data_IF_638709187381
#
_entry.id   IF_638709187381
#
_cell.length_a   1.000
_cell.length_b   1.000
_cell.length_c   1.000
_cell.angle_alpha   90.00
_cell.angle_beta   90.00
_cell.angle_gamma   90.00
#
_symmetry.space_group_name_H-M   'P 1'
#
loop_
_entity.id
_entity.type
_entity.pdbx_description
1 polymer ?
#
# COMPACT_ATOMS: atom_id res chain seq x y z
N UNK A 1 4.89 -16.19 -19.58
CA UNK A 1 3.93 -15.27 -20.18
C UNK A 1 4.25 -13.58 -19.89
N UNK A 2 5.53 -13.06 -19.89
CA UNK A 2 5.92 -11.48 -19.96
C UNK A 2 6.85 -11.10 -21.20
N UNK A 3 6.91 -12.26 -22.04
CA UNK A 3 7.27 -12.09 -23.76
C UNK A 3 7.44 -10.43 -23.81
N UNK A 4 6.10 -10.65 -24.04
CA UNK A 4 6.01 -9.54 -25.20
C UNK A 4 5.72 -8.12 -24.41
N UNK A 5 6.15 -7.99 -23.15
CA UNK A 5 6.61 -6.77 -22.15
C UNK A 5 7.58 -6.84 -22.05
N UNK A 6 8.62 -7.53 -22.49
CA UNK A 6 10.67 -7.42 -22.14
C UNK A 6 11.03 -7.13 -23.91
N UNK A 7 10.08 -8.00 -25.05
CA UNK A 7 11.05 -7.38 -26.08
C UNK A 7 10.67 -6.05 -26.49
N UNK A 8 9.27 -5.67 -25.60
CA UNK A 8 9.74 -3.84 -26.12
C UNK A 8 10.54 -2.83 -25.29
N UNK A 9 10.91 -3.76 -24.07
CA UNK A 9 11.88 -3.09 -23.38
C UNK A 9 13.14 -3.04 -24.08
N UNK A 10 13.25 -4.13 -24.56
CA UNK A 10 14.89 -4.88 -24.86
C UNK A 10 14.67 -3.89 -26.29
N UNK A 11 13.91 -3.60 -27.10
CA UNK A 11 14.22 -2.88 -28.14
C UNK A 11 14.78 -1.07 -27.87
N UNK A 12 14.63 -0.52 -26.60
CA UNK A 12 15.01 0.40 -25.91
C UNK A 12 16.67 0.40 -25.29
N UNK A 13 16.26 -0.81 -24.46
CA UNK A 13 17.60 -1.01 -23.62
C UNK A 13 18.17 -2.23 -23.45
N UNK A 14 19.05 -2.64 -23.12
CA UNK A 14 19.47 -3.78 -22.84
C UNK A 14 19.08 -3.94 -20.95
N UNK A 15 18.72 -5.30 -21.01
CA UNK A 15 17.84 -6.18 -19.73
C UNK A 15 18.47 -6.96 -19.23
N UNK A 16 19.35 -7.20 -18.03
CA UNK A 16 19.94 -7.50 -17.31
C UNK A 16 19.07 -8.21 -15.74
N UNK A 17 19.67 -9.36 -15.59
CA UNK A 17 18.59 -9.97 -14.50
C UNK A 17 19.56 -11.02 -13.38
N UNK A 18 19.29 -10.86 -12.45
CA UNK A 18 19.88 -11.30 -11.18
C UNK A 18 18.88 -13.16 -10.65
N UNK A 19 18.77 -13.78 -11.57
CA UNK A 19 17.81 -15.39 -11.79
C UNK A 19 18.50 -16.44 -11.49
N UNK A 20 18.65 -17.32 -10.53
CA UNK A 20 18.97 -18.65 -10.12
C UNK A 20 19.14 -19.58 -11.03
N UNK A 21 19.60 -20.06 -11.50
CA UNK A 21 19.91 -20.77 -12.60
C UNK A 21 20.08 -22.43 -12.51
N UNK A 22 19.16 -23.23 -11.92
CA UNK A 22 19.61 -24.61 -11.56
C UNK A 22 20.43 -25.37 -12.65
N UNK A 23 21.74 -25.73 -12.82
CA UNK A 23 22.56 -26.36 -13.90
C UNK A 23 22.36 -27.99 -13.80
N UNK A 24 21.78 -28.56 -13.06
CA UNK A 24 21.27 -29.82 -12.57
C UNK A 24 19.95 -30.30 -12.92
N UNK A 25 19.02 -29.34 -13.11
CA UNK A 25 17.25 -29.83 -13.90
C UNK A 25 17.49 -30.49 -14.84
N UNK A 26 17.27 -31.83 -15.30
CA UNK A 26 17.08 -31.82 -16.40
C UNK A 26 16.03 -31.68 -17.44
N UNK A 27 15.07 -30.97 -17.04
CA UNK A 27 14.13 -30.07 -17.95
C UNK A 27 14.22 -28.67 -17.90
N UNK A 28 15.35 -28.47 -18.74
CA UNK A 28 15.71 -26.37 -19.00
C UNK A 28 14.54 -26.04 -19.30
N UNK A 29 13.70 -25.72 -18.86
CA UNK A 29 12.66 -24.58 -18.85
C UNK A 29 13.28 -23.39 -19.22
N UNK A 30 14.04 -22.91 -20.03
CA UNK A 30 14.48 -22.16 -20.08
C UNK A 30 13.56 -20.71 -20.08
N UNK A 31 12.86 -20.19 -18.92
CA UNK A 31 11.74 -18.93 -18.76
C UNK A 31 12.55 -17.42 -19.01
N UNK A 32 13.41 -17.69 -19.26
CA UNK A 32 15.11 -16.54 -19.49
C UNK A 32 14.84 -16.14 -21.01
N UNK A 33 14.42 -15.12 -21.55
CA UNK A 33 15.00 -14.92 -23.06
C UNK A 33 16.51 -15.20 -23.55
N UNK A 34 16.91 -15.51 -23.98
CA UNK A 34 18.18 -15.50 -24.54
C UNK A 34 18.95 -14.02 -24.08
N UNK A 35 18.46 -12.75 -24.50
CA UNK A 35 18.97 -11.92 -24.92
C UNK A 35 19.03 -11.08 -23.41
N UNK A 36 18.81 -11.78 -22.16
CA UNK A 36 19.12 -11.50 -21.10
C UNK A 36 20.22 -11.42 -20.40
N UNK A 37 21.03 -10.68 -20.33
CA UNK A 37 22.25 -10.55 -19.69
C UNK A 37 21.88 -11.06 -17.85
N UNK A 38 22.25 -12.46 -18.07
CA UNK A 38 21.87 -12.83 -16.28
C UNK A 38 22.88 -12.97 -15.30
N UNK A 39 22.98 -12.18 -14.65
CA UNK A 39 24.15 -12.01 -13.98
C UNK A 39 24.32 -13.17 -12.13
N UNK A 40 23.21 -14.06 -12.25
CA UNK A 40 22.82 -15.46 -11.47
C UNK A 40 22.47 -14.57 -10.25
N UNK A 41 22.72 -15.46 -8.83
CA UNK A 41 22.98 -14.28 -7.67
C UNK A 41 23.94 -13.78 -7.34
N UNK A 42 23.84 -12.36 -6.94
CA UNK A 42 24.63 -11.60 -6.62
C UNK A 42 24.87 -11.32 -4.86
N UNK A 43 25.69 -11.09 -4.43
CA UNK A 43 25.71 -10.33 -3.11
C UNK A 43 25.53 -8.94 -2.79
N UNK A 44 24.94 -8.50 -1.47
CA UNK A 44 24.23 -7.16 -1.44
C UNK A 44 25.25 -6.12 -1.87
N UNK A 45 26.70 -6.28 -2.05
CA UNK A 45 27.47 -5.03 -2.88
C UNK A 45 27.62 -5.33 -4.34
N UNK A 46 27.53 -6.44 -4.82
CA UNK A 46 27.44 -6.50 -6.21
C UNK A 46 25.86 -5.79 -6.47
N UNK A 47 24.97 -6.38 -6.53
CA UNK A 47 23.55 -5.94 -6.35
C UNK A 47 23.64 -4.55 -6.66
N UNK A 48 24.10 -3.80 -5.33
CA UNK A 48 23.96 -2.43 -5.40
C UNK A 48 24.84 -1.89 -6.06
N UNK A 49 25.73 -1.98 -6.71
CA UNK A 49 26.60 -2.05 -8.17
C UNK A 49 25.65 -2.05 -9.27
N UNK A 50 25.50 -3.22 -9.44
CA UNK A 50 24.45 -3.05 -11.18
C UNK A 50 23.28 -2.44 -10.64
N UNK A 51 22.57 -2.34 -9.31
CA UNK A 51 21.14 -0.86 -9.25
C UNK A 51 22.05 0.58 -9.72
N UNK A 52 22.79 0.76 -8.91
CA UNK A 52 23.68 2.06 -9.60
C UNK A 52 24.19 2.32 -10.87
N UNK A 53 24.08 1.36 -11.54
CA UNK A 53 24.70 0.92 -13.32
C UNK A 53 23.15 1.34 -13.81
N UNK A 54 21.76 0.71 -12.96
CA UNK A 54 21.02 0.50 -13.87
C UNK A 54 19.79 1.79 -13.72
N UNK A 55 19.35 2.29 -15.38
CA UNK A 55 18.34 3.15 -15.29
C UNK A 55 16.76 2.74 -14.97
N UNK A 56 16.49 1.59 -14.78
CA UNK A 56 15.09 1.50 -14.92
C UNK A 56 15.48 -0.52 -14.13
N UNK A 57 14.55 -0.63 -13.09
CA UNK A 57 13.96 -1.58 -12.13
C UNK A 57 12.77 -2.08 -12.98
N UNK A 58 12.79 -2.97 -13.43
CA UNK A 58 11.41 -4.09 -14.36
C UNK A 58 10.95 -4.85 -13.24
N UNK A 59 9.51 -4.19 -12.50
CA UNK A 59 8.60 -5.40 -12.10
C UNK A 59 8.14 -5.84 -12.80
N UNK A 60 7.40 -7.33 -12.42
CA UNK A 60 6.78 -8.45 -13.70
C UNK A 60 5.71 -9.05 -12.80
N UNK A 61 5.70 -8.17 -11.80
CA UNK A 61 4.00 -8.80 -11.07
C UNK A 61 4.15 -9.30 -10.23
N UNK A 62 5.46 -10.18 -9.94
CA UNK A 62 5.31 -10.92 -8.51
C UNK A 62 6.98 -10.82 -8.33
N UNK A 63 7.71 -11.00 -7.08
CA UNK A 63 6.93 -10.94 -5.72
C UNK A 63 6.25 -9.47 -6.01
N UNK A 64 5.25 -9.55 -4.77
CA UNK A 64 4.10 -8.56 -4.20
C UNK A 64 5.06 -8.07 -3.21
N UNK A 65 5.11 -6.54 -3.03
CA UNK A 65 5.47 -5.76 -1.77
C UNK A 65 7.11 -5.80 -1.40
N UNK A 66 8.02 -6.64 -1.84
CA UNK A 66 9.47 -7.10 -1.80
C UNK A 66 9.85 -5.78 -1.50
N UNK A 67 11.13 -5.53 -1.02
CA UNK A 67 12.18 -4.38 -0.83
C UNK A 67 12.92 -4.28 -1.79
N UNK A 68 13.54 -4.87 -2.96
CA UNK A 68 14.09 -4.42 -4.33
C UNK A 68 13.44 -3.35 -4.59
N UNK A 69 12.16 -3.01 -5.24
CA UNK A 69 11.97 -1.81 -5.64
C UNK A 69 12.45 -1.15 -4.83
N UNK A 70 12.66 -0.85 -3.46
CA UNK A 70 12.73 0.48 -2.80
C UNK A 70 14.65 0.36 -3.08
N UNK A 71 15.09 0.01 -2.65
CA UNK A 71 16.77 -0.16 -2.73
C UNK A 71 16.87 -0.09 -4.36
N UNK A 72 16.13 -0.38 -5.16
CA UNK A 72 16.64 0.27 -6.65
C UNK A 72 16.59 1.78 -6.58
N UNK A 73 15.25 2.27 -6.80
CA UNK A 73 15.20 3.41 -6.44
C UNK A 73 15.72 4.26 -5.61
N UNK A 74 16.20 3.87 -4.50
CA UNK A 74 17.39 4.73 -3.06
C UNK A 74 18.81 4.31 -4.10
N UNK A 75 18.85 3.65 -4.80
CA UNK A 75 20.34 3.44 -5.99
C UNK A 75 20.17 4.70 -7.24
N UNK A 76 18.57 5.54 -7.21
CA UNK A 76 18.49 6.29 -8.97
C UNK A 76 18.06 5.55 -9.67
N UNK A 77 17.32 4.03 -9.38
CA UNK A 77 16.82 3.74 -10.88
C UNK A 77 15.15 3.80 -10.58
N UNK A 78 14.70 4.20 -12.21
CA UNK A 78 13.02 4.07 -11.74
C UNK A 78 12.59 3.09 -12.14
N UNK A 79 11.24 2.59 -11.08
CA UNK A 79 10.97 1.53 -10.96
C UNK A 79 9.92 1.15 -12.35
N UNK A 80 9.26 0.78 -12.92
CA UNK A 80 8.33 0.08 -13.47
C UNK A 80 7.29 -1.37 -12.66
N UNK A 81 6.32 -0.16 -12.60
CA UNK A 81 5.66 -1.51 -11.20
C UNK A 81 4.31 -1.30 -11.96
N UNK A 82 3.97 -3.24 -12.22
CA UNK A 82 3.14 -3.55 -12.73
C UNK A 82 1.71 -3.49 -11.92
N UNK A 83 0.53 -2.46 -12.85
CA UNK A 83 -0.46 -2.34 -12.43
C UNK A 83 -1.80 -3.24 -12.45
N UNK A 84 -2.68 -3.86 -11.53
CA UNK A 84 -3.49 -4.87 -11.43
C UNK A 84 -4.87 -4.16 -11.32
N UNK A 85 -5.17 -4.61 -12.38
CA UNK A 85 -7.25 -4.81 -12.73
C UNK A 85 -7.52 -5.94 -13.24
N UNK A 86 -8.72 -6.75 -12.70
CA UNK A 86 -8.92 -6.15 -11.23
C UNK A 86 -7.83 -6.50 -10.43
N UNK A 87 -7.60 -5.46 -9.12
CA UNK A 87 -7.06 -5.66 -8.22
C UNK A 87 -6.74 -7.19 -7.01
N UNK A 88 -5.72 -7.36 -7.05
CA UNK A 88 -5.20 -8.51 -6.66
C UNK A 88 -5.63 -8.86 -4.93
N UNK A 89 -6.09 -9.90 -4.89
CA UNK A 89 -6.81 -10.59 -3.60
C UNK A 89 -6.80 -11.72 -3.26
N UNK A 90 -7.29 -12.00 -2.06
CA UNK A 90 -7.59 -13.27 -1.34
C UNK A 90 -9.09 -13.97 -2.35
N UNK A 91 -9.93 -13.43 -3.34
CA UNK A 91 -11.09 -13.60 -3.60
C UNK A 91 -10.61 -13.87 -5.02
N UNK A 92 -9.45 -13.57 -6.02
CA UNK A 92 -9.21 -13.55 -7.10
C UNK A 92 -7.37 -14.43 -7.47
N UNK A 93 -6.76 -14.65 -6.10
CA UNK A 93 -5.41 -14.54 -6.76
C UNK A 93 -4.68 -15.74 -5.79
N UNK A 94 -4.31 -16.83 -6.41
CA UNK A 94 -3.99 -18.10 -5.36
C UNK A 94 -3.14 -17.65 -4.06
N UNK A 95 -2.12 -16.76 -4.38
CA UNK A 95 -1.08 -16.57 -3.55
C UNK A 95 -1.36 -16.02 -2.24
N UNK A 96 -3.02 -15.05 -2.75
CA UNK A 96 -3.24 -14.60 -1.74
C UNK A 96 -4.96 -15.32 -0.81
N UNK A 97 -4.92 -16.74 -1.19
CA UNK A 97 -6.27 -17.73 -0.54
C UNK A 97 -5.17 -18.07 0.85
N UNK A 98 -6.33 -17.78 1.38
CA UNK A 98 -6.02 -18.30 3.13
C UNK A 98 -5.38 -17.22 3.76
N UNK A 99 -4.94 -15.94 3.33
CA UNK A 99 -4.28 -14.80 4.36
C UNK A 99 -5.49 -14.07 5.11
N UNK A 100 -4.93 -13.70 5.99
CA UNK A 100 -6.30 -12.79 6.79
C UNK A 100 -6.68 -11.71 6.61
N UNK A 101 -6.54 -11.65 5.37
CA UNK A 101 -7.35 -10.04 4.76
C UNK A 101 -7.92 -10.02 3.80
N UNK A 102 -8.76 -9.03 3.50
CA UNK A 102 -9.67 -8.28 2.46
C UNK A 102 -8.94 -7.58 1.72
N UNK A 103 -7.61 -7.20 1.95
CA UNK A 103 -6.83 -6.10 1.23
C UNK A 103 -6.63 -6.70 -0.16
N UNK A 104 -7.32 -5.10 -1.16
CA UNK A 104 -6.52 -5.76 -2.38
C UNK A 104 -5.73 -4.93 -2.97
N UNK A 105 -4.83 -5.61 -3.67
CA UNK A 105 -3.16 -4.73 -4.11
C UNK A 105 -3.84 -4.51 -5.34
N UNK A 106 -3.45 -2.91 -5.66
CA UNK A 106 -4.19 -2.63 -6.57
C UNK A 106 -2.26 -2.47 -7.97
N UNK A 107 -1.19 -2.69 -7.64
CA UNK A 107 -0.36 -2.35 -8.14
C UNK A 107 1.01 -4.06 -7.33
N UNK A 108 2.10 -4.13 -8.60
CA UNK A 108 3.19 -5.10 -7.73
C UNK A 108 3.31 -4.67 -6.51
N UNK A 109 3.63 -3.26 -6.24
CA UNK A 109 4.15 -2.59 -4.83
C UNK A 109 2.96 -1.42 -4.43
N UNK A 110 2.43 -1.41 -3.96
CA UNK A 110 1.24 -0.44 -3.88
C UNK A 110 1.24 0.70 -3.33
N UNK A 111 2.36 0.15 -2.18
CA UNK A 111 3.49 1.47 -1.46
C UNK A 111 3.70 2.28 -2.13
N UNK A 112 4.73 1.92 -3.16
CA UNK A 112 5.45 2.64 -4.14
C UNK A 112 4.60 3.61 -5.19
N UNK A 113 3.59 2.77 -5.36
CA UNK A 113 2.54 3.74 -6.45
C UNK A 113 2.07 4.47 -5.59
N UNK A 114 1.51 4.68 -4.48
CA UNK A 114 0.82 5.49 -3.19
C UNK A 114 1.79 6.68 -2.90
N UNK A 115 2.74 5.87 -2.74
CA UNK A 115 3.69 7.10 -1.49
C UNK A 115 5.05 7.43 -2.33
N UNK A 116 5.60 7.02 -3.49
CA UNK A 116 6.41 7.45 -4.34
C UNK A 116 6.07 8.40 -5.30
N UNK A 117 5.13 7.55 -6.31
CA UNK A 117 4.48 7.86 -7.77
C UNK A 117 5.84 8.40 -8.50
N UNK A 118 5.34 8.70 -9.66
CA UNK A 118 6.41 9.39 -10.33
C UNK A 118 7.06 10.91 -10.00
N UNK A 119 8.45 10.96 -9.93
CA UNK A 119 9.27 10.41 -11.13
C UNK A 119 9.89 9.26 -10.99
N UNK A 120 9.58 8.26 -9.70
CA UNK A 120 10.20 7.18 -8.83
C UNK A 120 9.59 5.81 -9.50
N UNK A 121 8.51 5.81 -10.06
CA UNK A 121 7.55 5.06 -9.84
C UNK A 121 6.73 5.09 -10.97
N UNK A 122 6.28 4.09 -11.87
CA UNK A 122 5.69 4.46 -13.29
C UNK A 122 4.87 3.29 -12.88
N UNK A 123 3.64 3.17 -12.49
CA UNK A 123 2.21 2.80 -12.19
C UNK A 123 2.03 2.14 -13.70
N UNK A 124 2.19 1.40 -14.16
CA UNK A 124 1.39 0.88 -15.76
C UNK A 124 0.78 -0.28 -16.02
N UNK A 125 -0.16 -0.42 -16.91
CA UNK A 125 -0.26 -2.27 -17.60
C UNK A 125 0.76 -2.61 -18.19
N UNK A 126 1.33 -3.55 -17.58
CA UNK A 126 2.33 -3.97 -18.50
C UNK A 126 1.32 -4.79 -19.74
N UNK A 127 0.29 -5.12 -19.89
CA UNK A 127 0.03 -5.73 -21.07
C UNK A 127 -0.68 -5.04 -21.99
N UNK A 128 -0.28 -3.29 -21.39
CA UNK A 128 -0.58 -2.50 -22.72
C UNK A 128 1.22 -2.00 -23.27
N UNK A 129 1.33 -2.86 -24.46
CA UNK A 129 2.64 -2.74 -24.96
C UNK A 129 2.66 -0.63 -25.61
N UNK A 130 1.83 -0.28 -26.05
CA UNK A 130 2.39 0.81 -26.35
C UNK A 130 2.40 1.63 -25.05
N UNK A 131 1.70 1.59 -24.54
CA UNK A 131 2.07 2.07 -22.62
C UNK A 131 3.08 2.12 -21.94
N UNK A 132 3.57 0.81 -22.82
CA UNK A 132 5.13 0.03 -22.10
C UNK A 132 5.88 1.14 -22.59
N UNK A 133 6.03 0.86 -23.93
CA UNK A 133 7.17 1.45 -25.01
C UNK A 133 7.22 3.02 -24.63
N UNK A 134 5.50 3.96 -24.86
CA UNK A 134 5.93 5.69 -24.21
C UNK A 134 6.38 5.45 -22.92
N UNK A 135 5.74 4.82 -21.95
CA UNK A 135 6.73 4.78 -20.20
C UNK A 135 8.41 4.69 -20.24
N UNK A 136 8.47 3.79 -21.12
CA UNK A 136 10.24 3.55 -20.60
C UNK A 136 10.71 5.00 -21.53
N UNK A 137 10.27 5.76 -22.76
CA UNK A 137 11.19 6.23 -23.33
C UNK A 137 10.74 7.70 -22.76
N UNK A 138 9.72 7.73 -22.21
CA UNK A 138 9.70 8.81 -21.32
C UNK A 138 10.47 8.91 -20.30
N UNK A 139 10.78 7.64 -19.85
CA UNK A 139 11.85 7.55 -18.62
C UNK A 139 13.73 8.26 -18.74
N UNK A 140 13.82 7.46 -20.15
CA UNK A 140 15.06 7.92 -20.67
C UNK A 140 15.25 8.76 -21.49
N UNK A 141 14.27 9.60 -21.72
CA UNK A 141 14.28 11.04 -21.68
C UNK A 141 14.34 12.11 -20.89
N UNK A 142 14.25 11.56 -19.21
CA UNK A 142 13.65 12.83 -18.40
C UNK A 142 15.31 13.07 -17.52
N UNK A 143 16.71 12.29 -18.05
CA UNK A 143 17.44 12.45 -17.43
C UNK A 143 18.01 12.45 -15.99
N UNK A 144 16.90 13.19 -14.74
CA UNK A 144 17.25 13.78 -13.97
C UNK A 144 16.53 13.17 -12.73
N UNK A 145 16.93 11.25 -12.54
CA UNK A 145 16.13 11.09 -11.67
C UNK A 145 17.63 10.79 -10.47
N UNK A 146 17.15 11.28 -9.31
CA UNK A 146 17.97 11.05 -8.35
C UNK A 146 17.99 9.97 -6.79
N UNK A 147 18.89 9.15 -6.56
CA UNK A 147 18.63 8.77 -5.15
C UNK A 147 17.79 8.88 -4.21
N UNK A 148 16.64 7.99 -4.18
CA UNK A 148 15.36 8.79 -3.22
C UNK A 148 15.19 7.91 -2.34
N UNK A 149 14.59 7.96 -1.24
CA UNK A 149 14.18 6.86 0.16
C UNK A 149 13.79 7.63 0.70
N UNK A 150 12.65 7.15 1.15
CA UNK A 150 11.66 7.68 2.17
C UNK A 150 12.02 7.70 3.40
N UNK A 151 12.40 9.12 4.09
CA UNK A 151 12.43 8.89 5.42
C UNK A 151 12.22 7.42 6.60
N UNK A 152 10.92 7.01 6.38
CA UNK A 152 10.35 6.04 7.35
C UNK A 152 11.20 4.70 6.88
N UNK A 153 12.35 4.76 6.01
CA UNK A 153 12.62 3.20 5.45
C UNK A 153 14.46 4.02 5.77
N UNK A 154 14.48 5.24 6.26
CA UNK A 154 15.98 5.21 6.61
C UNK A 154 16.26 4.52 8.28
N UNK A 155 17.48 4.38 8.37
CA UNK A 155 17.92 4.10 9.89
C UNK A 155 17.30 5.13 10.87
N UNK A 156 17.84 6.53 10.91
CA UNK A 156 16.83 7.28 11.96
C UNK A 156 15.38 7.28 11.56
N UNK A 157 14.30 7.38 10.82
CA UNK A 157 13.17 7.47 10.09
C UNK A 157 12.73 5.94 11.26
N UNK A 158 13.31 5.28 10.79
CA UNK A 158 13.00 3.56 11.51
C UNK A 158 13.07 3.32 13.16
N UNK A 159 13.96 4.34 13.55
CA UNK A 159 14.31 4.29 14.74
C UNK A 159 13.58 5.13 15.66
N UNK A 160 13.12 6.43 14.80
CA UNK A 160 11.85 6.96 15.68
C UNK A 160 11.15 6.62 15.51
N UNK A 161 10.14 5.81 14.35
CA UNK A 161 9.16 5.06 14.72
C UNK A 161 8.76 3.94 15.94
N UNK A 162 10.01 3.17 15.82
CA UNK A 162 10.01 2.48 16.76
C UNK A 162 10.17 3.16 18.17
N UNK A 163 10.87 4.18 18.83
CA UNK A 163 11.18 4.52 19.76
C UNK A 163 9.47 4.71 20.03
N UNK A 164 8.65 5.75 19.16
CA UNK A 164 7.14 5.76 19.65
C UNK A 164 6.28 5.39 19.84
N UNK A 165 6.38 4.13 19.04
CA UNK A 165 5.77 2.91 19.55
C UNK A 165 5.97 2.37 20.93
N UNK A 166 6.88 1.69 21.29
CA UNK A 166 7.51 0.99 22.65
C UNK A 166 7.14 2.61 23.29
N UNK A 167 7.47 3.55 23.65
CA UNK A 167 7.09 4.55 24.39
C UNK A 167 5.23 5.40 24.44
N UNK A 168 4.97 5.14 23.89
CA UNK A 168 2.98 5.58 23.87
C UNK A 168 2.45 4.21 23.11
N UNK A 169 2.30 3.02 22.95
CA UNK A 169 1.77 2.68 22.37
C UNK A 169 1.61 1.30 23.14
N UNK A 170 0.25 1.45 23.97
CA UNK A 170 0.03 0.97 25.34
C UNK A 170 -1.31 -0.11 25.04
N UNK A 171 -1.08 -1.58 24.81
CA UNK A 171 -2.05 -2.01 24.98
C UNK A 171 -2.45 -3.14 26.41
N UNK A 172 -1.66 -2.83 27.50
CA UNK A 172 -1.56 -3.46 28.75
C UNK A 172 -2.90 -2.59 29.62
N UNK A 173 -2.72 -1.55 29.92
CA UNK A 173 -3.50 -0.47 30.97
C UNK A 173 -4.58 -0.29 30.57
N UNK A 174 -5.52 -0.92 30.86
CA UNK A 174 -7.12 -0.19 30.61
C UNK A 174 -8.06 0.26 31.16
N UNK A 175 -7.58 0.14 32.37
CA UNK A 175 -8.30 0.66 33.73
C UNK A 175 -7.68 1.78 34.47
N UNK A 176 -5.79 2.94 34.25
CA UNK A 176 -5.80 3.99 34.29
C UNK A 176 -5.32 4.62 33.23
N UNK A 177 -6.40 5.38 32.95
CA UNK A 177 -5.99 6.36 31.42
C UNK A 177 -4.63 7.16 31.30
N UNK A 178 -4.20 6.65 30.33
CA UNK A 178 -2.65 7.00 29.71
C UNK A 178 -3.44 8.30 29.01
N UNK A 179 -3.05 9.50 28.58
CA UNK A 179 -3.34 9.82 27.12
C UNK A 179 -3.55 9.02 26.38
N UNK A 180 -4.72 8.79 25.50
CA UNK A 180 -4.59 8.02 24.50
C UNK A 180 -4.13 8.28 23.28
N UNK A 181 -2.74 7.46 22.23
CA UNK A 181 -2.23 7.49 21.12
C UNK A 181 -2.57 6.77 20.56
N UNK A 182 -3.05 7.28 18.83
CA UNK A 182 -2.32 8.45 19.06
C UNK A 182 -3.63 9.43 19.26
N UNK A 183 -3.60 10.85 19.77
CA UNK A 183 -4.39 11.57 20.69
C UNK A 183 -5.56 12.32 19.82
N UNK A 184 -6.84 12.53 20.18
CA UNK A 184 -8.02 13.12 19.84
C UNK A 184 -7.93 13.76 18.34
N UNK A 185 -6.97 15.25 18.97
CA UNK A 185 -6.71 16.25 18.37
C UNK A 185 -5.84 15.84 16.89
N UNK A 186 -5.30 14.97 16.91
CA UNK A 186 -5.30 14.28 15.54
C UNK A 186 -5.68 13.45 14.32
N UNK A 187 -6.82 13.10 14.81
CA UNK A 187 -7.75 12.73 14.40
C UNK A 187 -9.21 13.32 13.74
N UNK A 188 -9.60 13.14 13.04
CA UNK A 188 -10.56 13.72 12.20
C UNK A 188 -11.94 12.62 12.32
N UNK A 189 -13.23 12.78 12.19
CA UNK A 189 -14.19 11.56 12.06
C UNK A 189 -14.32 11.95 10.70
N UNK A 190 -15.18 11.24 9.17
CA UNK A 190 -15.04 11.52 8.20
C UNK A 190 -16.63 10.36 8.07
N UNK A 191 -17.39 10.74 7.54
CA UNK A 191 -18.63 9.67 6.90
C UNK A 191 -18.46 9.69 5.34
N UNK A 192 -17.71 8.12 5.12
CA UNK A 192 -17.32 7.76 3.44
C UNK A 192 -18.85 7.79 2.92
N UNK A 193 -18.54 8.04 1.69
CA UNK A 193 -19.20 7.66 0.70
C UNK A 193 -19.74 6.04 0.37
N UNK A 194 -20.75 6.07 -0.27
CA UNK A 194 -21.26 4.65 -0.28
C UNK A 194 -20.27 3.72 -1.32
N UNK A 195 -19.56 2.60 -0.91
CA UNK A 195 -19.38 1.63 -1.46
C UNK A 195 -17.13 2.41 -1.79
N UNK A 196 -17.15 2.74 -0.45
CA UNK A 196 -15.97 3.02 -0.47
C UNK A 196 -15.56 2.89 1.14
N UNK A 197 -14.35 2.28 1.61
CA UNK A 197 -13.72 1.58 2.58
C UNK A 197 -13.31 2.86 3.50
N UNK A 198 -13.57 2.84 4.69
CA UNK A 198 -12.55 3.87 5.49
C UNK A 198 -11.22 3.72 5.25
N UNK A 199 -10.73 3.04 4.54
CA UNK A 199 -8.90 3.60 4.67
C UNK A 199 -9.07 4.24 3.10
N UNK A 200 -9.75 4.22 2.33
CA UNK A 200 -10.13 5.16 1.12
C UNK A 200 -10.60 6.34 1.40
N UNK A 201 -11.82 6.36 2.16
CA UNK A 201 -12.18 7.61 2.31
C UNK A 201 -11.29 8.69 3.46
N UNK A 202 -10.26 8.32 4.31
CA UNK A 202 -9.35 9.13 4.79
C UNK A 202 -8.31 9.08 3.84
N UNK A 203 -7.81 8.19 3.07
CA UNK A 203 -6.79 8.72 2.49
C UNK A 203 -7.05 9.86 1.11
N UNK A 204 -8.75 9.99 0.92
CA UNK A 204 -9.17 10.94 -0.19
C UNK A 204 -9.39 12.42 0.80
N UNK A 205 -8.87 12.99 2.23
CA UNK A 205 -8.31 13.43 2.18
C UNK A 205 -7.45 13.86 3.04
N UNK A 206 -5.79 12.95 2.25
CA UNK A 206 -4.77 13.03 3.01
C UNK A 206 -5.01 12.99 4.42
N UNK A 207 -5.38 11.75 4.75
CA UNK A 207 -5.11 11.24 6.47
C UNK A 207 -5.41 9.64 6.09
N UNK A 208 -4.65 9.23 7.12
CA UNK A 208 -5.14 7.85 7.37
C UNK A 208 -5.75 6.84 8.42
N UNK A 209 -6.94 6.34 7.94
CA UNK A 209 -7.71 5.63 8.69
C UNK A 209 -6.92 5.13 10.23
N UNK A 210 -7.27 5.68 11.17
CA UNK A 210 -6.99 5.00 12.44
C UNK A 210 -7.72 4.35 13.73
N UNK A 211 -7.71 3.24 13.51
CA UNK A 211 -8.89 1.94 14.52
C UNK A 211 -8.87 1.97 15.37
N UNK A 212 -7.58 3.00 16.40
CA UNK A 212 -7.56 2.90 18.23
C UNK A 212 -9.05 3.95 18.47
N UNK A 213 -9.27 4.73 17.40
CA UNK A 213 -10.84 5.40 17.64
C UNK A 213 -12.03 5.35 17.27
N UNK A 214 -11.89 3.65 16.82
CA UNK A 214 -13.46 3.48 16.13
C UNK A 214 -14.82 3.34 17.58
N UNK A 215 -14.01 2.98 18.85
CA UNK A 215 -14.67 3.09 19.98
C UNK A 215 -15.36 4.40 20.53
N UNK A 216 -15.05 5.73 19.61
CA UNK A 216 -15.09 6.89 20.26
C UNK A 216 -16.65 7.01 19.55
N UNK A 217 -16.31 6.54 18.27
CA UNK A 217 -17.63 7.16 17.14
C UNK A 217 -18.81 6.06 17.24
N UNK A 218 -18.91 4.98 17.94
CA UNK A 218 -19.92 3.41 17.51
C UNK A 218 -20.77 3.72 18.27
N UNK A 219 -21.76 5.04 17.90
CA UNK A 219 -22.87 5.62 18.74
C UNK A 219 -23.59 5.78 17.79
N UNK A 220 -24.82 6.40 18.04
CA UNK A 220 -25.91 6.58 16.56
C UNK A 220 -25.88 8.33 16.74
N UNK A 221 -25.31 8.98 18.03
CA UNK A 221 -24.87 10.19 18.28
C UNK A 221 -23.97 10.75 17.14
N UNK A 222 -22.80 9.85 17.41
CA UNK A 222 -21.46 10.23 16.90
C UNK A 222 -21.64 10.17 15.22
N UNK A 223 -22.92 9.41 14.52
CA UNK A 223 -23.24 9.52 13.02
C UNK A 223 -24.28 10.21 12.83
N UNK A 224 -24.54 10.79 13.75
CA UNK A 224 -25.75 11.77 13.44
C UNK A 224 -24.73 13.27 13.25
N UNK A 225 -24.11 13.64 14.27
CA UNK A 225 -23.25 14.46 14.61
C UNK A 225 -22.06 14.90 13.40
N UNK A 226 -21.93 13.93 12.24
CA UNK A 226 -21.21 13.19 10.98
C UNK A 226 -21.97 13.30 9.44
N UNK A 227 -23.15 13.67 9.97
CA UNK A 227 -23.82 13.85 8.49
C UNK A 227 -24.78 13.33 8.42
N UNK A 228 -24.93 11.80 9.44
CA UNK A 228 -25.42 10.52 8.88
C UNK A 228 -27.29 11.58 9.07
N UNK A 229 -28.62 10.59 8.60
CA UNK A 229 -30.10 11.03 9.09
C UNK A 229 -30.60 9.91 9.43
N UNK A 230 -30.26 9.12 10.15
CA UNK A 230 -30.92 8.11 10.43
C UNK A 230 -31.85 8.38 12.05
N UNK A 231 -32.95 7.39 11.48
CA UNK A 231 -34.36 7.62 12.46
C UNK A 231 -34.13 6.80 13.83
N UNK A 232 -33.84 5.71 13.83
CA UNK A 232 -33.28 4.53 14.14
C UNK A 232 -31.70 3.59 14.52
N UNK A 233 -31.55 3.32 14.93
CA UNK A 233 -30.10 2.45 15.26
C UNK A 233 -30.26 0.64 15.72
N UNK A 234 -29.29 0.17 15.21
CA UNK A 234 -29.29 -1.49 14.97
C UNK A 234 -28.11 -2.09 15.80
N UNK A 235 -27.71 -2.99 16.66
CA UNK A 235 -26.18 -3.44 17.00
C UNK A 235 -25.97 -4.50 15.71
N UNK A 236 -24.93 -4.18 15.21
CA UNK A 236 -25.03 -5.48 14.03
C UNK A 236 -23.05 -6.10 14.40
N UNK A 237 -22.91 -6.71 14.19
CA UNK A 237 -21.66 -7.45 13.68
C UNK A 237 -21.25 -7.82 12.41
N UNK A 238 -20.31 -7.24 12.53
CA UNK A 238 -19.35 -7.50 10.87
C UNK A 238 -18.27 -6.22 11.14
N UNK A 239 -17.18 -6.35 9.94
CA UNK A 239 -16.03 -5.59 9.64
C UNK A 239 -16.50 -4.15 9.14
N UNK A 240 -17.88 -3.73 9.03
CA UNK A 240 -18.36 -2.34 8.15
C UNK A 240 -18.78 -1.49 9.14
N UNK A 241 -19.15 -1.62 10.43
CA UNK A 241 -19.44 -0.85 11.30
C UNK A 241 -18.57 -0.05 12.31
N UNK A 242 -18.67 1.37 12.64
CA UNK A 242 -19.96 1.62 12.44
C UNK A 242 -20.53 2.44 10.92
N UNK A 243 -21.63 2.37 10.72
CA UNK A 243 -22.29 2.73 9.21
C UNK A 243 -23.65 3.47 9.24
N UNK A 244 -24.05 4.15 8.41
CA UNK A 244 -25.15 4.51 8.32
C UNK A 244 -25.84 3.84 6.65
N UNK A 245 -26.80 3.19 6.73
CA UNK A 245 -27.83 2.56 5.88
C UNK A 245 -28.44 3.20 5.21
N UNK A 246 -27.89 3.62 3.89
CA UNK A 246 -28.35 4.43 2.35
C UNK A 246 -30.10 4.30 2.38
N UNK A 247 -29.86 2.78 2.82
CA UNK A 247 -31.35 2.00 1.63
C UNK A 247 -32.64 2.17 3.02
N UNK A 248 -31.84 1.38 4.02
CA UNK A 248 -32.82 1.33 5.54
C UNK A 248 -32.92 2.53 6.49
N UNK A 249 -32.42 3.76 6.10
CA UNK A 249 -32.00 4.77 6.89
C UNK A 249 -32.15 4.48 8.82
N UNK A 250 -30.79 3.61 8.29
CA UNK A 250 -30.57 3.17 9.80
C UNK A 250 -29.10 3.31 10.56
N UNK A 251 -29.15 3.66 11.42
CA UNK A 251 -27.29 3.50 11.97
C UNK A 251 -27.27 2.38 12.81
N UNK A 252 -26.22 1.81 12.07
CA UNK A 252 -25.85 0.49 12.09
C UNK A 252 -24.72 0.67 12.86
N UNK A 253 -24.78 -0.06 14.46
CA UNK A 253 -23.79 0.33 15.41
C UNK A 253 -22.56 -1.13 15.58
N UNK A 254 -21.32 -1.15 15.61
CA UNK A 254 -20.70 -2.23 15.91
C UNK A 254 -21.04 -2.87 17.48
N UNK A 255 -21.32 -4.28 17.18
CA UNK A 255 -21.38 -5.14 18.66
C UNK A 255 -20.47 -5.63 19.08
N UNK A 256 -19.41 -6.18 18.10
CA UNK A 256 -18.16 -6.88 18.69
C UNK A 256 -16.98 -5.47 18.81
N UNK A 257 -16.43 -4.99 19.55
CA UNK A 257 -15.29 -3.95 19.32
C UNK A 257 -14.33 -4.41 18.21
N UNK A 258 -13.81 -6.12 18.76
CA UNK A 258 -12.15 -6.60 17.85
C UNK A 258 -12.82 -6.82 16.27
N UNK A 259 -13.86 -5.95 15.70
CA UNK A 259 -14.26 -6.47 14.70
C UNK A 259 -14.12 -4.84 13.89
N UNK A 260 -14.03 -4.11 14.24
CA UNK A 260 -13.56 -2.69 13.74
C UNK A 260 -12.46 -2.92 12.95
N UNK A 261 -12.70 -2.10 11.46
CA UNK A 261 -11.87 -2.41 10.37
C UNK A 261 -11.92 -1.00 9.58
N UNK A 262 -10.43 -0.71 8.73
CA UNK A 262 -10.41 0.09 8.10
C UNK A 262 -10.73 -0.16 6.55
N UNK A 263 -10.47 -1.37 6.78
CA UNK A 263 -11.56 -2.23 5.40
C UNK A 263 -12.43 -2.18 5.19
N UNK A 264 -13.13 -2.86 4.20
CA UNK A 264 -14.35 -3.25 3.70
C UNK A 264 -15.25 -1.94 3.36
N UNK A 265 -16.42 -2.65 2.32
CA UNK A 265 -16.84 -1.70 1.40
C UNK A 265 -17.88 -2.12 1.00
N UNK A 266 -18.89 -1.32 1.18
CA UNK A 266 -20.59 -1.93 0.61
C UNK A 266 -21.33 -1.03 0.18
N UNK A 267 -21.57 -1.66 -0.86
CA UNK A 267 -23.12 0.03 -2.09
C UNK A 267 -24.15 0.49 -1.37
N UNK A 268 -24.13 0.05 -0.01
CA UNK A 268 -25.50 0.70 0.60
C UNK A 268 -24.69 1.58 1.95
N UNK A 269 -24.08 1.14 2.08
CA UNK A 269 -23.28 1.83 3.30
C UNK A 269 -22.64 2.93 3.30
N UNK A 270 -22.24 3.89 4.19
CA UNK A 270 -21.41 4.94 4.64
C UNK A 270 -21.10 4.93 5.67
N UNK A 271 -19.37 4.90 5.71
CA UNK A 271 -19.08 4.33 7.09
C UNK A 271 -18.63 5.19 7.89
N UNK A 272 -18.56 5.57 9.07
CA UNK A 272 -17.82 6.28 9.88
C UNK A 272 -16.87 6.45 10.12
N UNK A 273 -15.90 7.03 9.61
CA UNK A 273 -14.57 6.27 9.70
C UNK A 273 -13.08 7.86 10.55
N UNK A 274 -12.71 7.34 11.59
CA UNK A 274 -11.51 7.93 12.40
C UNK A 274 -10.49 7.76 10.73
N UNK A 275 -10.14 9.06 11.07
CA UNK A 275 -8.77 9.46 9.78
C UNK A 275 -7.77 10.54 10.94
N UNK A 276 -6.67 9.88 11.27
CA UNK A 276 -5.79 10.81 11.30
C UNK A 276 -4.70 11.35 10.75
N UNK A 277 -4.09 12.41 10.98
CA UNK A 277 -3.15 13.22 9.96
C UNK A 277 -1.83 12.12 10.14
N UNK A 278 -0.59 12.35 9.21
CA UNK A 278 0.62 12.23 9.72
C UNK A 278 1.94 12.74 9.53
N UNK A 279 2.52 12.42 9.21
CA UNK A 279 4.00 13.14 8.96
C UNK A 279 4.26 12.57 7.59
N UNK A 280 4.25 13.66 6.65
CA UNK A 280 5.05 13.06 4.93
C UNK A 280 6.09 12.22 5.22
N UNK A 281 6.13 10.93 4.74
CA UNK A 281 7.32 10.71 4.83
C UNK A 281 7.63 9.63 5.92
N UNK A 282 6.32 9.88 7.11
CA UNK A 282 6.53 8.93 8.34
C UNK A 282 5.44 8.25 8.73
N UNK A 283 4.54 7.77 7.72
CA UNK A 283 2.91 7.65 7.64
C UNK A 283 2.51 7.22 8.94
N UNK A 284 3.29 6.29 9.58
CA UNK A 284 2.90 5.42 11.03
C UNK A 284 2.53 6.64 12.04
N UNK A 285 2.96 7.54 11.96
CA UNK A 285 2.82 8.62 13.04
C UNK A 285 2.26 9.92 12.73
N UNK A 286 1.34 9.88 13.53
CA UNK A 286 0.42 11.81 13.64
C UNK A 286 1.95 12.93 14.03
N UNK A 287 0.96 14.10 13.66
CA UNK A 287 2.00 14.99 13.69
C UNK A 287 1.64 15.29 15.06
N UNK A 288 3.14 15.29 15.99
CA UNK A 288 3.40 15.61 17.20
C UNK A 288 3.32 14.06 17.92
N UNK A 289 3.29 12.79 17.42
CA UNK A 289 3.29 11.70 17.89
C UNK A 289 4.81 11.08 18.11
N UNK A 290 5.78 11.87 17.40
CA UNK A 290 7.00 11.66 17.43
C UNK A 290 7.84 11.67 18.71
N UNK A 291 7.12 12.21 19.64
CA UNK A 291 7.54 12.75 21.04
C UNK A 291 6.78 12.45 21.83
#
# INVERSE_FOLDING_TARGET
>A
GKAAYLEVIKSLVEIHGTVYIDTEAKNKTHTIPSYVNNHGLLNGEDLHTLLRQSKIFIGLGFPYEGPAPLEAIANGAVFINPKFNPPHSSKNTKFFKGKPTERKLTSQHPYAEQFLGEPYVYTIDIKNIQQVKDTVARILHRNEFHPYMPYEYTEEGMLQRMNAYIEHQNFCQFQKQPAKWPPNSAVKFILGEKGVSCKDACWAKNLICDPSHFRDINSKESLLENGATCAQSKEITGILYPSFNTVTNECEIQKEEFLFSCVGEHLELQRLCPCRNYIKVQTALCQGCEV
#
